data_IF_824756254047
#
_entry.id   IF_824756254047
#
_cell.length_a   1.000
_cell.length_b   1.000
_cell.length_c   1.000
_cell.angle_alpha   90.00
_cell.angle_beta   90.00
_cell.angle_gamma   90.00
#
_symmetry.space_group_name_H-M   'P 1'
#
loop_
_entity.id
_entity.type
_entity.pdbx_description
1 polymer ?
#
# COMPACT_ATOMS: atom_id res chain seq x y z
N UNK A 1 37.62 0.38 0.34
CA UNK A 1 37.92 0.47 1.82
C UNK A 1 36.92 -0.38 2.15
N UNK A 2 37.20 -1.21 3.56
CA UNK A 2 36.90 -1.73 3.78
C UNK A 2 36.35 -1.79 5.70
N UNK A 3 34.59 -1.28 6.12
CA UNK A 3 34.01 -1.09 7.50
C UNK A 3 33.86 -2.15 8.21
N UNK A 4 34.37 -1.97 8.80
CA UNK A 4 35.36 -3.16 10.61
C UNK A 4 33.80 -3.25 11.03
N UNK A 5 32.67 -2.12 10.94
CA UNK A 5 31.76 -2.80 12.16
C UNK A 5 30.22 -2.63 10.78
N UNK A 6 29.96 -3.94 10.19
CA UNK A 6 29.18 -4.11 9.37
C UNK A 6 28.15 -5.46 9.87
N UNK A 7 26.63 -5.55 10.17
CA UNK A 7 25.91 -6.56 10.92
C UNK A 7 25.80 -7.32 9.23
N UNK A 8 25.55 -8.50 9.65
CA UNK A 8 25.23 -9.62 8.52
C UNK A 8 24.20 -9.67 8.10
N UNK A 9 23.48 -9.49 6.72
CA UNK A 9 22.53 -8.65 6.42
C UNK A 9 21.25 -10.43 6.74
N UNK A 10 20.14 -10.62 6.74
CA UNK A 10 19.54 -11.76 7.23
C UNK A 10 19.04 -12.16 6.04
N UNK A 11 18.40 -13.39 5.63
CA UNK A 11 17.92 -13.88 4.03
C UNK A 11 16.71 -13.78 3.90
N UNK A 12 15.88 -12.67 4.74
CA UNK A 12 14.79 -12.29 4.41
C UNK A 12 14.66 -10.95 4.83
N UNK A 13 15.57 -10.22 5.38
CA UNK A 13 15.71 -8.51 5.20
C UNK A 13 15.91 -7.64 3.86
N UNK A 14 15.26 -6.63 4.08
CA UNK A 14 15.52 -5.70 3.01
C UNK A 14 16.39 -5.40 2.60
N UNK A 15 16.68 -4.83 1.55
CA UNK A 15 18.30 -4.10 1.24
C UNK A 15 17.82 -2.64 1.57
N UNK A 16 17.27 -1.88 1.90
CA UNK A 16 16.97 -0.65 2.57
C UNK A 16 17.46 -1.11 4.31
N UNK A 17 16.74 -1.75 4.97
CA UNK A 17 16.79 -2.10 6.09
C UNK A 17 18.17 -2.94 6.65
N UNK A 18 18.82 -3.74 5.68
CA UNK A 18 20.09 -3.79 5.83
C UNK A 18 21.21 -2.64 6.01
N UNK A 19 21.25 -1.64 4.54
CA UNK A 19 21.80 -0.55 4.48
C UNK A 19 21.62 0.69 5.77
N UNK A 20 20.34 0.57 5.87
CA UNK A 20 19.87 1.62 7.47
C UNK A 20 20.83 0.71 8.69
N UNK A 21 20.80 0.00 8.69
CA UNK A 21 21.42 -0.45 9.96
C UNK A 21 22.81 -0.25 10.31
N UNK A 22 23.24 -1.05 8.60
CA UNK A 22 24.61 -0.56 8.55
C UNK A 22 25.35 0.97 8.54
N UNK A 23 24.51 1.63 8.67
CA UNK A 23 24.64 3.32 8.09
C UNK A 23 24.29 3.55 9.83
N UNK A 24 24.07 3.64 10.82
CA UNK A 24 23.35 3.31 11.96
C UNK A 24 24.44 2.79 13.08
N UNK A 25 25.64 1.92 12.69
CA UNK A 25 27.13 1.64 12.69
C UNK A 25 27.86 2.86 12.84
N UNK A 26 27.74 3.85 11.97
CA UNK A 26 28.48 4.69 11.59
C UNK A 26 28.13 5.93 12.11
N UNK A 27 26.80 6.36 12.59
CA UNK A 27 26.18 7.51 12.78
C UNK A 27 25.80 8.08 11.92
N UNK A 28 25.34 7.56 10.55
CA UNK A 28 25.35 8.37 9.02
C UNK A 28 24.38 8.53 9.05
N UNK A 29 23.74 8.90 7.44
CA UNK A 29 22.60 9.23 7.17
C UNK A 29 22.60 7.60 5.86
N UNK A 30 21.47 6.91 5.37
CA UNK A 30 21.51 5.51 4.43
C UNK A 30 22.32 6.11 3.10
N UNK A 31 21.65 7.11 3.15
CA UNK A 31 22.03 8.56 1.49
C UNK A 31 23.74 8.49 1.29
N UNK A 32 23.88 9.00 2.64
CA UNK A 32 25.73 9.30 2.58
C UNK A 32 26.12 7.77 2.69
N UNK A 33 25.59 6.92 3.77
CA UNK A 33 26.65 5.79 3.88
C UNK A 33 26.40 4.58 2.18
N UNK A 34 25.57 5.06 1.04
CA UNK A 34 25.62 4.45 0.24
C UNK A 34 26.55 5.21 -0.72
N UNK A 35 27.03 6.87 -0.72
CA UNK A 35 27.26 7.37 -1.40
C UNK A 35 29.31 7.12 -1.16
N UNK A 36 29.57 7.06 0.10
CA UNK A 36 30.84 6.26 0.31
C UNK A 36 31.16 4.99 -0.23
N UNK A 37 30.02 4.08 -0.25
CA UNK A 37 30.15 2.61 -1.37
C UNK A 37 30.58 2.76 -2.73
N UNK A 38 29.41 3.92 -3.01
CA UNK A 38 29.55 3.76 -4.19
C UNK A 38 29.51 5.28 -5.34
N UNK A 39 30.90 6.15 -5.69
CA UNK A 39 30.98 6.81 -5.61
C UNK A 39 30.58 7.22 -7.18
N UNK A 40 30.64 6.44 -8.45
CA UNK A 40 30.16 6.92 -9.78
C UNK A 40 29.15 6.64 -9.56
N UNK A 41 27.73 6.23 -8.61
CA UNK A 41 26.19 6.59 -8.84
C UNK A 41 25.47 6.49 -10.16
N UNK A 42 24.33 5.56 -10.03
CA UNK A 42 23.32 5.99 -10.46
C UNK A 42 22.24 6.67 -9.75
N UNK A 43 21.95 7.81 -10.31
CA UNK A 43 20.59 7.98 -9.97
C UNK A 43 19.82 7.76 -8.25
N UNK A 44 20.02 8.46 -7.32
CA UNK A 44 20.16 7.79 -6.03
C UNK A 44 18.34 7.90 -5.93
N UNK A 45 17.54 7.83 -7.37
CA UNK A 45 15.99 7.17 -7.06
C UNK A 45 16.03 5.68 -7.34
N UNK A 46 17.66 5.01 -7.68
CA UNK A 46 17.05 3.25 -7.97
C UNK A 46 16.88 2.74 -6.14
N UNK A 47 15.99 1.42 -6.59
CA UNK A 47 15.42 1.22 -5.54
C UNK A 47 16.37 0.12 -4.82
N UNK A 48 16.48 0.27 -4.15
CA UNK A 48 17.97 -1.22 -3.90
C UNK A 48 16.87 -2.60 -3.25
N UNK A 49 15.81 -2.15 -2.62
CA UNK A 49 14.83 -3.25 -2.23
C UNK A 49 14.59 -3.92 -4.04
N UNK A 50 13.72 -3.60 -4.38
CA UNK A 50 13.61 -3.88 -5.93
C UNK A 50 14.38 -5.06 -6.84
N UNK A 51 15.29 -4.18 -7.33
CA UNK A 51 16.75 -4.62 -7.70
C UNK A 51 17.80 -3.67 -7.31
N UNK A 52 19.27 -4.69 -7.09
CA UNK A 52 20.01 -3.98 -7.15
C UNK A 52 20.69 -3.29 -8.89
N UNK A 53 21.27 -2.04 -8.74
CA UNK A 53 22.37 -2.25 -9.62
C UNK A 53 23.79 -3.30 -9.29
N UNK A 54 24.23 -3.82 -10.61
CA UNK A 54 24.97 -4.72 -10.42
C UNK A 54 26.31 -4.41 -10.18
N UNK A 55 26.52 -3.44 -10.04
CA UNK A 55 27.74 -2.61 -9.61
C UNK A 55 27.99 -2.02 -8.63
N UNK A 56 26.56 -1.49 -8.48
CA UNK A 56 26.43 -0.92 -7.06
C UNK A 56 26.48 -1.86 -5.91
N UNK A 57 25.80 -3.19 -6.03
CA UNK A 57 25.85 -4.49 -5.67
C UNK A 57 27.35 -5.11 -5.37
N UNK A 58 28.25 -4.80 -6.33
CA UNK A 58 29.39 -5.41 -6.58
C UNK A 58 30.12 -4.38 -5.56
N UNK A 59 30.21 -3.14 -5.35
CA UNK A 59 30.83 -2.13 -4.56
C UNK A 59 30.56 -2.49 -2.50
N UNK A 60 28.99 -2.47 -2.67
CA UNK A 60 28.40 -2.94 -1.42
C UNK A 60 29.39 -3.91 -1.09
N UNK A 61 29.04 -4.98 -1.59
CA UNK A 61 29.52 -6.53 -1.16
C UNK A 61 31.12 -6.19 -0.85
N UNK A 62 31.83 -5.67 -1.69
CA UNK A 62 32.97 -5.45 -1.66
C UNK A 62 33.27 -4.44 -0.24
N UNK A 63 32.66 -3.49 0.24
CA UNK A 63 32.79 -2.48 0.78
C UNK A 63 32.90 -3.08 2.55
N UNK A 64 31.29 -3.99 2.16
CA UNK A 64 30.60 -4.72 3.03
C UNK A 64 31.53 -5.77 3.98
N UNK A 65 32.30 -6.79 2.99
CA UNK A 65 32.91 -8.04 2.90
C UNK A 65 31.87 -9.07 2.88
N UNK A 66 30.66 -8.65 2.21
CA UNK A 66 29.72 -9.67 2.08
C UNK A 66 29.91 -10.37 0.71
N UNK A 67 29.76 -11.87 0.96
CA UNK A 67 29.64 -12.06 -0.77
C UNK A 67 28.43 -11.51 -1.38
N UNK A 68 28.70 -11.14 -3.17
CA UNK A 68 28.02 -10.78 -4.01
C UNK A 68 27.20 -11.51 -4.02
N UNK A 69 26.45 -12.79 -3.71
CA UNK A 69 25.29 -13.46 -3.75
C UNK A 69 24.61 -13.07 -3.05
N UNK A 70 25.22 -12.88 -1.63
CA UNK A 70 24.36 -12.75 -0.59
C UNK A 70 23.87 -11.03 -1.08
N UNK A 71 24.28 -10.43 -1.15
CA UNK A 71 23.59 -9.03 -1.79
C UNK A 71 22.63 -8.93 -2.59
N UNK A 72 22.98 -9.80 -3.91
CA UNK A 72 22.09 -9.60 -4.48
C UNK A 72 20.49 -10.63 -4.55
N UNK A 73 20.73 -11.45 -3.38
CA UNK A 73 19.36 -12.70 -2.91
C UNK A 73 18.63 -12.04 -2.41
N UNK A 74 18.67 -10.82 -1.69
CA UNK A 74 18.35 -9.66 -0.97
C UNK A 74 17.10 -9.03 -1.39
N UNK A 75 17.36 -8.99 -2.88
CA UNK A 75 16.65 -8.08 -4.07
C UNK A 75 15.20 -8.55 -4.65
N UNK A 76 14.12 -7.87 -3.92
CA UNK A 76 12.48 -8.86 -4.09
C UNK A 76 12.33 -9.26 -5.44
N UNK A 77 12.74 -8.92 -6.17
CA UNK A 77 12.72 -9.30 -7.91
C UNK A 77 13.22 -10.61 -7.80
N UNK A 78 14.59 -10.74 -7.00
CA UNK A 78 15.45 -12.56 -7.37
C UNK A 78 14.63 -13.41 -6.36
N UNK A 79 14.32 -12.64 -5.22
CA UNK A 79 13.26 -13.40 -4.45
C UNK A 79 11.85 -13.87 -5.08
N UNK A 80 11.19 -13.04 -5.38
CA UNK A 80 9.73 -13.02 -6.06
C UNK A 80 9.75 -13.21 -7.19
N UNK A 81 9.70 -13.52 -8.16
CA UNK A 81 9.91 -13.68 -9.51
C UNK A 81 8.66 -13.19 -10.31
N UNK A 82 7.70 -13.37 -9.73
CA UNK A 82 6.37 -12.69 -10.21
C UNK A 82 5.79 -11.64 -9.59
N UNK A 83 7.05 -11.02 -8.64
CA UNK A 83 6.47 -9.19 -7.85
C UNK A 83 5.68 -8.40 -8.92
N UNK A 84 4.93 -7.72 -8.24
CA UNK A 84 3.82 -7.10 -9.20
C UNK A 84 4.52 -5.59 -8.47
N UNK A 85 5.91 -5.08 -9.34
CA UNK A 85 6.75 -4.07 -8.99
C UNK A 85 6.53 -3.10 -8.69
N UNK A 86 4.98 -2.39 -10.22
CA UNK A 86 4.38 -1.50 -10.04
C UNK A 86 3.62 -1.19 -8.78
N UNK A 87 3.30 -2.15 -8.05
CA UNK A 87 2.28 -1.85 -6.75
C UNK A 87 3.20 -1.93 -5.53
N UNK A 88 4.39 -1.59 -5.32
CA UNK A 88 4.94 -0.91 -4.49
C UNK A 88 4.84 0.02 -3.82
N UNK A 89 4.89 0.79 -2.85
CA UNK A 89 4.94 2.30 -2.66
C UNK A 89 6.16 2.65 -3.10
N UNK A 90 5.83 4.48 -3.43
CA UNK A 90 6.87 4.87 -3.80
C UNK A 90 7.60 5.84 -2.76
N UNK A 91 9.06 5.62 -2.59
CA UNK A 91 10.01 6.00 -1.50
C UNK A 91 10.71 7.71 -2.29
N UNK A 92 9.84 7.90 -3.21
CA UNK A 92 10.43 9.50 -3.52
C UNK A 92 9.91 10.62 -2.85
N UNK A 93 9.58 10.14 -1.60
CA UNK A 93 8.71 11.18 -0.72
C UNK A 93 7.46 12.05 -1.47
N UNK A 94 7.04 11.64 -2.39
CA UNK A 94 5.93 12.11 -3.18
C UNK A 94 4.85 11.66 -3.13
N UNK A 95 5.24 10.10 -2.12
CA UNK A 95 3.73 9.50 -1.68
C UNK A 95 3.75 9.51 -0.55
N UNK A 96 2.96 8.47 0.27
CA UNK A 96 2.85 8.54 1.59
C UNK A 96 4.49 8.06 2.44
N UNK A 97 5.43 7.77 1.95
CA UNK A 97 6.76 7.43 2.62
C UNK A 97 7.33 8.96 2.69
N UNK A 98 7.51 8.72 3.80
CA UNK A 98 8.41 9.69 4.07
C UNK A 98 9.74 9.74 4.59
N UNK A 99 10.77 8.65 3.23
CA UNK A 99 11.72 8.95 3.41
C UNK A 99 11.72 7.19 2.52
N UNK A 100 13.31 6.78 3.06
CA UNK A 100 13.82 5.02 2.28
C UNK A 100 13.24 3.84 2.58
N UNK A 101 12.65 4.15 3.70
CA UNK A 101 12.37 3.05 4.52
C UNK A 101 10.93 3.48 5.54
N UNK A 102 10.33 4.09 4.26
CA UNK A 102 8.62 3.98 4.90
C UNK A 102 7.93 2.88 4.95
N UNK A 103 7.68 2.20 5.34
CA UNK A 103 7.58 0.90 4.97
C UNK A 103 6.41 0.13 6.00
N UNK A 104 5.28 -0.59 5.67
CA UNK A 104 4.43 -0.82 6.53
C UNK A 104 5.38 -2.44 7.79
N UNK A 105 5.52 -2.12 8.98
CA UNK A 105 6.07 -2.68 9.51
C UNK A 105 5.23 -3.52 10.63
N UNK A 106 5.24 -5.03 11.11
CA UNK A 106 4.94 -5.33 12.54
C UNK A 106 5.72 -5.06 13.52
N UNK A 107 4.85 -4.93 14.72
CA UNK A 107 5.59 -5.12 15.80
C UNK A 107 6.34 -5.92 16.51
N UNK A 108 5.83 -6.92 15.90
CA UNK A 108 5.80 -8.42 16.66
C UNK A 108 7.20 -8.68 15.78
N UNK A 109 7.52 -8.74 14.23
CA UNK A 109 8.51 -9.20 13.79
C UNK A 109 9.48 -8.13 14.40
N UNK A 110 10.09 -6.62 14.14
CA UNK A 110 10.42 -6.02 14.95
C UNK A 110 10.99 -6.41 16.47
N UNK A 111 10.15 -6.72 17.34
CA UNK A 111 10.52 -7.60 18.64
C UNK A 111 10.94 -8.91 18.63
N UNK A 112 10.92 -10.21 17.47
CA UNK A 112 11.33 -11.48 17.69
C UNK A 112 12.97 -10.71 17.18
N UNK A 113 13.17 -9.90 15.69
CA UNK A 113 14.08 -9.60 15.29
C UNK A 113 15.21 -8.89 16.33
N UNK A 114 14.65 -8.30 17.50
CA UNK A 114 15.56 -7.54 18.20
C UNK A 114 16.07 -8.36 19.41
N UNK A 115 14.93 -9.65 19.77
CA UNK A 115 15.50 -10.67 20.74
C UNK A 115 16.85 -11.24 20.04
N UNK A 116 16.63 -11.50 18.58
CA UNK A 116 17.20 -12.50 17.57
C UNK A 116 18.38 -11.97 17.49
N UNK A 117 19.03 -10.33 18.34
CA UNK A 117 20.31 -9.95 17.91
C UNK A 117 20.28 -8.40 16.75
N UNK A 118 18.75 -7.83 16.82
CA UNK A 118 19.04 -6.12 16.63
C UNK A 118 17.49 -6.61 15.95
N UNK A 119 16.68 -5.36 16.04
CA UNK A 119 15.64 -4.88 14.39
C UNK A 119 16.05 -5.20 13.62
N UNK A 120 15.36 -5.66 12.28
CA UNK A 120 15.00 -5.33 11.00
C UNK A 120 13.77 -5.58 10.53
N UNK A 121 13.78 -4.92 8.87
CA UNK A 121 12.54 -5.25 8.69
C UNK A 121 12.74 -5.85 7.38
N UNK A 122 12.06 -7.27 7.36
CA UNK A 122 12.09 -8.27 6.76
C UNK A 122 10.87 -7.85 4.90
N UNK A 123 10.96 -8.80 4.06
CA UNK A 123 10.77 -8.49 3.25
C UNK A 123 9.21 -7.91 2.73
N UNK A 124 8.30 -8.35 3.26
CA UNK A 124 7.46 -8.28 3.46
C UNK A 124 7.10 -7.37 4.04
N UNK A 125 7.43 -6.34 4.56
CA UNK A 125 7.14 -4.77 4.46
C UNK A 125 6.98 -4.22 3.83
N UNK A 126 7.88 -4.36 2.59
CA UNK A 126 7.74 -3.76 1.35
C UNK A 126 6.83 -3.89 0.55
N UNK A 127 5.49 -4.68 0.86
CA UNK A 127 4.65 -5.44 0.21
C UNK A 127 3.39 -4.16 0.83
N UNK A 128 2.40 -3.57 0.18
CA UNK A 128 1.31 -2.83 0.66
C UNK A 128 0.31 -3.40 1.46
N UNK A 129 0.44 -4.45 2.17
CA UNK A 129 -0.45 -5.45 2.88
C UNK A 129 -0.73 -4.99 4.55
N UNK A 130 -2.20 -4.94 4.23
CA UNK A 130 -3.03 -4.67 5.89
C UNK A 130 -1.99 -5.22 7.03
N UNK A 131 -1.97 -6.62 6.83
CA UNK A 131 -1.38 -7.48 7.72
C UNK A 131 -0.12 -7.94 7.64
N UNK A 132 0.58 -8.74 8.51
CA UNK A 132 1.73 -9.43 9.14
C UNK A 132 0.96 -10.70 8.87
N UNK A 133 1.37 -11.71 7.57
CA UNK A 133 0.48 -12.88 7.70
C UNK A 133 1.39 -14.11 8.52
N UNK A 134 2.54 -13.60 9.07
CA UNK A 134 3.75 -14.30 10.28
C UNK A 134 2.28 -14.49 11.57
N UNK A 135 2.45 -13.17 12.28
CA UNK A 135 1.29 -12.88 13.25
C UNK A 135 -0.15 -12.88 13.15
N UNK A 136 -0.70 -12.83 11.82
CA UNK A 136 -1.78 -12.10 12.11
C UNK A 136 -2.48 -10.89 12.41
N UNK A 137 -1.20 -9.86 12.80
CA UNK A 137 -1.44 -8.73 13.29
C UNK A 137 -1.26 -7.50 12.57
N UNK A 138 -1.87 -6.55 12.81
CA UNK A 138 -2.00 -5.32 12.04
C UNK A 138 -0.73 -4.63 11.22
N UNK A 139 -0.32 -4.25 10.68
CA UNK A 139 0.46 -3.31 10.23
C UNK A 139 0.50 -1.83 10.63
N UNK A 140 1.66 -0.92 10.88
CA UNK A 140 1.70 -0.25 11.23
C UNK A 140 2.72 0.34 10.52
N UNK A 141 2.92 1.81 10.38
CA UNK A 141 3.56 2.69 9.22
C UNK A 141 3.39 4.16 9.68
N UNK A 142 3.09 4.58 10.95
CA UNK A 142 3.38 5.92 11.59
C UNK A 142 3.54 5.54 13.79
N UNK A 143 4.26 6.28 14.21
CA UNK A 143 4.33 6.07 15.35
C UNK A 143 3.17 7.19 15.64
N UNK A 144 2.57 6.00 17.05
CA UNK A 144 1.01 6.87 17.53
C UNK A 144 1.44 7.48 18.49
N UNK A 145 2.86 7.64 19.21
CA UNK A 145 3.17 8.69 20.08
C UNK A 145 3.11 10.39 19.55
N UNK A 146 3.87 10.27 18.63
CA UNK A 146 4.40 12.04 18.53
C UNK A 146 3.56 12.89 16.90
N UNK A 147 3.14 11.67 16.35
CA UNK A 147 2.35 11.94 14.94
C UNK A 147 3.42 12.52 13.98
N UNK A 148 4.15 11.62 13.86
CA UNK A 148 5.74 12.20 13.41
C UNK A 148 5.97 12.91 12.22
N UNK A 149 6.74 13.35 11.41
CA UNK A 149 7.32 14.32 10.42
C UNK A 149 8.10 14.12 9.57
N UNK A 150 9.13 13.29 10.54
CA UNK A 150 10.32 12.28 9.54
C UNK A 150 10.11 11.27 9.75
N UNK A 151 10.70 10.13 8.54
CA UNK A 151 10.61 8.76 8.44
C UNK A 151 11.48 8.27 10.18
N UNK A 152 11.11 6.80 10.16
CA UNK A 152 11.92 6.10 11.05
C UNK A 152 12.96 6.11 10.89
N UNK A 153 13.99 5.63 11.68
CA UNK A 153 15.60 5.33 11.17
C UNK A 153 15.90 4.24 12.25
N UNK A 154 16.81 3.54 12.03
CA UNK A 154 17.87 2.69 12.66
C UNK A 154 18.90 3.54 13.53
N UNK A 155 18.88 2.91 14.96
CA UNK A 155 20.30 3.41 16.22
C UNK A 155 20.73 2.08 16.48
N UNK A 156 21.90 2.71 17.07
CA UNK A 156 22.87 1.61 17.43
C UNK A 156 23.61 2.19 18.42
N UNK A 157 22.59 2.54 19.64
CA UNK A 157 23.19 2.91 20.93
C UNK A 157 23.48 1.92 21.64
N UNK A 158 23.32 0.30 21.94
CA UNK A 158 23.65 -0.89 22.34
C UNK A 158 23.14 -2.35 21.77
N UNK A 159 21.93 -1.93 20.78
CA UNK A 159 21.64 -3.01 19.72
C UNK A 159 20.80 -2.22 18.69
N UNK A 160 20.53 -2.61 17.75
CA UNK A 160 20.24 -2.47 16.61
C UNK A 160 18.74 -2.18 16.93
N UNK A 161 17.92 -1.20 16.78
CA UNK A 161 16.71 -0.46 17.31
C UNK A 161 16.21 0.06 15.85
N UNK A 162 14.67 -0.12 15.56
CA UNK A 162 14.24 0.62 15.07
C UNK A 162 13.06 1.51 15.67
N UNK A 163 13.23 2.79 15.20
CA UNK A 163 13.25 3.76 16.21
C UNK A 163 12.16 5.01 15.54
N UNK A 164 11.13 5.64 15.82
CA UNK A 164 11.09 6.78 15.23
C UNK A 164 11.77 8.15 15.43
N UNK A 165 11.47 8.57 14.33
CA UNK A 165 12.54 9.55 13.51
C UNK A 165 12.49 10.49 14.50
N UNK A 166 11.26 10.92 15.40
CA UNK A 166 10.83 12.40 15.87
C UNK A 166 11.11 12.44 17.08
N UNK A 167 10.52 10.81 17.79
CA UNK A 167 10.75 11.09 19.43
C UNK A 167 11.60 10.04 20.16
N UNK A 168 12.18 9.04 18.99
CA UNK A 168 12.95 8.14 19.42
C UNK A 168 12.61 7.15 19.84
N UNK A 169 11.55 6.91 20.09
CA UNK A 169 10.94 5.51 20.55
C UNK A 169 10.96 4.18 19.74
N UNK A 170 11.07 2.96 20.56
CA UNK A 170 11.15 1.71 19.58
C UNK A 170 9.90 1.35 19.13
N UNK A 171 10.24 1.46 17.76
CA UNK A 171 8.54 0.99 16.97
C UNK A 171 8.14 -0.52 17.50
N UNK A 172 8.91 -1.31 17.86
CA UNK A 172 8.83 -3.18 18.01
C UNK A 172 8.12 -2.62 19.72
N UNK A 173 7.60 -1.43 20.17
CA UNK A 173 7.01 -1.26 21.78
C UNK A 173 6.15 -0.83 21.54
N UNK A 174 5.57 -0.74 20.42
CA UNK A 174 3.98 -0.23 20.03
C UNK A 174 3.32 -1.13 20.53
N UNK A 175 2.23 -0.93 21.20
CA UNK A 175 0.80 -1.37 22.14
C UNK A 175 -0.33 -1.21 21.40
N UNK A 176 0.21 -0.94 20.02
CA UNK A 176 -1.33 -0.68 19.54
C UNK A 176 -1.11 -2.04 18.05
N UNK A 177 -2.62 -2.96 18.61
CA UNK A 177 -2.95 -4.11 18.41
C UNK A 177 -3.72 -4.19 16.88
N UNK A 178 -4.79 -3.16 17.01
CA UNK A 178 -5.93 -3.13 15.61
C UNK A 178 -6.51 -1.71 15.88
N UNK A 179 -7.05 -1.71 14.82
CA UNK A 179 -8.04 -0.08 14.77
C UNK A 179 -9.41 -0.81 15.54
N UNK A 180 -10.10 0.50 16.46
CA UNK A 180 -11.05 0.74 17.42
C UNK A 180 -12.12 0.98 16.20
N UNK A 181 -13.17 -0.38 16.31
CA UNK A 181 -14.20 -0.37 15.88
C UNK A 181 -15.15 1.11 15.99
N UNK A 182 -16.45 1.40 15.20
CA UNK A 182 -17.23 2.39 15.01
C UNK A 182 -18.03 1.59 16.73
N UNK A 183 -18.31 2.76 17.66
CA UNK A 183 -18.91 2.58 18.81
C UNK A 183 -20.82 1.50 18.57
N UNK A 184 -20.71 1.50 17.34
CA UNK A 184 -22.41 0.96 17.35
C UNK A 184 -22.33 -0.39 16.53
N UNK A 185 -21.08 -1.15 16.71
CA UNK A 185 -20.81 -2.27 15.64
C UNK A 185 -20.79 -3.35 16.74
N UNK A 186 -21.61 -4.13 16.89
CA UNK A 186 -21.36 -4.87 18.13
C UNK A 186 -19.62 -6.28 17.97
N UNK A 187 -19.45 -7.01 19.17
CA UNK A 187 -17.86 -7.33 18.68
C UNK A 187 -18.08 -8.69 18.36
N UNK A 188 -19.51 -9.48 17.69
CA UNK A 188 -19.29 -10.84 16.92
C UNK A 188 -19.75 -10.12 16.16
N UNK A 189 -19.85 -8.74 15.26
CA UNK A 189 -19.44 -8.69 13.33
C UNK A 189 -17.91 -8.41 13.09
N UNK A 190 -17.46 -7.73 14.13
CA UNK A 190 -16.02 -7.57 14.69
C UNK A 190 -15.51 -9.03 14.30
N UNK A 191 -15.64 -9.62 14.72
CA UNK A 191 -14.96 -10.94 15.34
C UNK A 191 -14.82 -11.71 13.80
N UNK A 192 -16.57 -11.67 13.06
CA UNK A 192 -17.05 -12.00 11.67
C UNK A 192 -16.36 -11.59 10.76
N UNK A 193 -16.09 -10.19 10.53
CA UNK A 193 -15.62 -9.60 9.81
C UNK A 193 -13.49 -9.88 9.23
N UNK A 194 -13.47 -9.54 10.78
CA UNK A 194 -11.60 -10.26 10.48
C UNK A 194 -11.37 -11.06 9.48
N UNK A 195 -11.52 -12.52 9.91
CA UNK A 195 -11.01 -13.29 9.08
C UNK A 195 -11.73 -13.48 7.37
N UNK A 196 -12.37 -12.89 7.47
CA UNK A 196 -12.90 -12.12 6.10
C UNK A 196 -12.05 -11.13 5.14
N UNK A 197 -11.71 -10.41 6.09
CA UNK A 197 -10.75 -9.24 5.80
C UNK A 197 -8.99 -10.00 5.56
N UNK A 198 -8.60 -10.84 6.49
CA UNK A 198 -7.50 -11.55 6.92
C UNK A 198 -7.40 -12.73 5.50
N UNK A 199 -8.20 -13.01 4.88
CA UNK A 199 -8.29 -13.79 4.20
C UNK A 199 -8.13 -13.08 2.60
N UNK A 200 -8.85 -12.02 2.54
CA UNK A 200 -8.48 -11.56 1.26
C UNK A 200 -7.88 -10.78 1.19
N UNK A 201 -6.66 -9.97 2.30
CA UNK A 201 -5.37 -9.50 1.92
C UNK A 201 -4.79 -10.76 1.60
N UNK A 202 -4.58 -11.89 2.13
CA UNK A 202 -4.35 -12.76 2.04
C UNK A 202 -4.03 -13.30 -0.20
N UNK A 203 -5.02 -12.66 -0.37
CA UNK A 203 -5.41 -13.13 -1.76
C UNK A 203 -4.58 -11.91 -2.45
N UNK A 204 -4.51 -10.86 -2.19
CA UNK A 204 -3.94 -9.63 -2.52
C UNK A 204 -2.50 -10.04 -2.12
N UNK A 205 -1.44 -10.67 -0.72
CA UNK A 205 -0.46 -11.48 -1.62
C UNK A 205 -0.13 -11.85 -2.41
N UNK A 206 -0.90 -12.69 -2.31
CA UNK A 206 -1.23 -14.42 -3.27
C UNK A 206 -0.77 -13.26 -4.94
N UNK A 207 -1.62 -12.53 -5.36
CA UNK A 207 -1.90 -11.64 -6.46
C UNK A 207 -0.09 -10.90 -6.71
N UNK A 208 -0.08 -9.82 -5.39
CA UNK A 208 1.38 -9.18 -5.43
C UNK A 208 2.42 -10.63 -5.98
N UNK A 209 2.55 -11.09 -5.20
CA UNK A 209 3.64 -12.40 -5.65
C UNK A 209 3.55 -12.75 -7.10
N UNK A 210 2.45 -12.29 -7.61
CA UNK A 210 2.91 -13.37 -8.79
C UNK A 210 1.70 -14.53 -8.75
N UNK A 211 1.14 -14.56 -8.05
CA UNK A 211 0.56 -16.08 -7.43
C UNK A 211 -1.33 -15.64 -8.10
N UNK A 212 -1.72 -17.02 -8.48
CA UNK A 212 -3.22 -16.59 -8.65
C UNK A 212 -3.93 -16.44 -7.54
N UNK A 213 -5.26 -15.54 -7.53
CA UNK A 213 -6.01 -15.23 -5.97
C UNK A 213 -7.50 -15.41 -6.46
N UNK A 214 -7.86 -15.00 -5.25
CA UNK A 214 -9.73 -15.04 -5.74
C UNK A 214 -9.97 -14.13 -5.43
N UNK A 215 -10.98 -13.37 -6.09
CA UNK A 215 -12.16 -12.57 -5.80
C UNK A 215 -13.14 -12.77 -4.87
N UNK A 216 -13.40 -12.08 -3.94
CA UNK A 216 -15.28 -12.68 -3.31
C UNK A 216 -16.03 -12.86 -3.82
N UNK A 217 -16.14 -14.42 -3.51
CA UNK A 217 -17.35 -15.32 -4.27
C UNK A 217 -16.79 -15.92 -6.16
N UNK A 218 -15.50 -16.26 -6.27
CA UNK A 218 -15.16 -16.25 -7.36
C UNK A 218 -13.32 -17.20 -7.43
N UNK A 219 -13.70 -18.04 -8.65
CA UNK A 219 -12.87 -18.83 -9.04
C UNK A 219 -11.43 -17.93 -9.17
N UNK A 220 -10.08 -18.83 -8.48
CA UNK A 220 -8.72 -18.00 -8.64
C UNK A 220 -8.77 -17.50 -9.96
N UNK A 221 -8.25 -16.47 -10.10
CA UNK A 221 -8.21 -16.00 -11.22
C UNK A 221 -6.43 -14.94 -11.47
N UNK A 222 -6.03 -15.21 -12.70
CA UNK A 222 -4.27 -14.74 -12.68
C UNK A 222 -4.31 -13.15 -12.24
N UNK A 223 -3.05 -13.66 -11.60
CA UNK A 223 -2.86 -12.19 -10.31
C UNK A 223 -3.29 -10.80 -11.04
N UNK A 224 -2.80 -10.47 -12.13
CA UNK A 224 -3.11 -9.42 -13.32
C UNK A 224 -4.20 -9.22 -13.33
N UNK A 225 -5.00 -10.10 -13.28
CA UNK A 225 -6.66 -9.82 -13.55
C UNK A 225 -7.57 -9.09 -12.04
N UNK A 226 -6.94 -9.96 -10.46
CA UNK A 226 -7.10 -9.49 -9.67
C UNK A 226 -6.64 -8.22 -8.77
N UNK A 227 -5.54 -7.52 -9.74
CA UNK A 227 -4.51 -6.37 -9.91
C UNK A 227 -5.18 -5.31 -10.41
N UNK A 228 -5.95 -5.42 -11.74
CA UNK A 228 -6.48 -4.91 -12.00
C UNK A 228 -7.77 -4.41 -11.48
N UNK A 229 -8.73 -5.32 -11.37
CA UNK A 229 -9.78 -5.04 -10.36
C UNK A 229 -9.57 -4.44 -9.16
N UNK A 230 -8.68 -4.71 -8.43
CA UNK A 230 -8.61 -3.73 -7.47
C UNK A 230 -7.61 -2.45 -7.62
N UNK A 231 -7.57 -2.04 -8.61
CA UNK A 231 -7.22 -1.13 -8.85
C UNK A 231 -8.17 -0.02 -9.15
N UNK A 232 -8.84 -0.61 -10.29
CA UNK A 232 -9.81 -0.17 -10.70
C UNK A 232 -11.15 0.18 -9.79
N UNK A 233 -11.05 -0.65 -9.35
CA UNK A 233 -11.95 -0.90 -7.54
C UNK A 233 -11.71 0.54 -6.83
N UNK A 234 -10.33 0.39 -6.43
CA UNK A 234 -9.97 1.58 -5.61
C UNK A 234 -9.72 2.53 -5.94
N UNK A 235 -9.87 2.77 -7.09
CA UNK A 235 -9.85 3.87 -8.04
C UNK A 235 -11.29 4.92 -7.61
N UNK A 236 -12.08 3.95 -8.57
CA UNK A 236 -13.64 4.59 -8.39
C UNK A 236 -14.27 4.66 -7.03
N UNK A 237 -13.50 3.75 -5.62
CA UNK A 237 -14.45 4.47 -4.21
C UNK A 237 -13.35 5.83 -3.95
N UNK A 238 -12.18 5.85 -4.50
CA UNK A 238 -11.67 7.03 -3.77
C UNK A 238 -11.71 8.61 -4.46
N UNK A 239 -12.03 8.17 -6.01
CA UNK A 239 -12.31 9.43 -7.03
C UNK A 239 -12.95 10.55 -6.00
N UNK A 240 -12.90 11.68 -6.56
CA UNK A 240 -13.28 13.19 -6.17
C UNK A 240 -15.03 12.74 -6.70
N UNK A 241 -16.31 13.08 -6.58
CA UNK A 241 -17.35 13.80 -6.59
C UNK A 241 -17.50 14.92 -6.83
N UNK A 242 -18.55 15.22 -7.47
CA UNK A 242 -18.86 17.18 -7.61
C UNK A 242 -19.10 17.61 -5.94
N UNK A 243 -19.45 17.10 -4.90
CA UNK A 243 -19.18 17.47 -3.30
C UNK A 243 -18.14 17.33 -3.00
N UNK A 244 -16.50 17.17 -3.81
CA UNK A 244 -16.07 16.84 -2.72
C UNK A 244 -15.74 15.69 -2.08
N UNK A 245 -17.08 14.81 -2.22
CA UNK A 245 -16.44 13.47 -1.36
C UNK A 245 -16.13 12.33 -2.50
N UNK A 246 -15.82 11.42 -1.31
CA UNK A 246 -15.66 9.69 -2.40
C UNK A 246 -16.50 8.94 -1.84
N UNK A 247 -16.76 7.61 -2.83
CA UNK A 247 -17.61 6.57 -2.89
C UNK A 247 -17.41 6.02 -1.43
N UNK A 248 -15.88 5.78 -1.29
CA UNK A 248 -15.78 4.68 0.15
C UNK A 248 -16.40 5.61 1.41
N UNK A 249 -16.72 7.19 1.56
CA UNK A 249 -17.55 7.61 2.84
C UNK A 249 -18.58 6.43 2.97
N UNK A 250 -19.21 6.00 2.02
CA UNK A 250 -20.41 5.42 2.16
C UNK A 250 -20.20 3.73 3.13
N UNK A 251 -19.25 3.28 3.10
CA UNK A 251 -18.85 1.98 3.47
C UNK A 251 -18.52 2.14 4.48
N UNK A 252 -19.08 1.64 5.97
CA UNK A 252 -18.93 1.32 7.45
C UNK A 252 -18.41 -0.13 7.67
N UNK A 253 -17.10 -0.02 7.93
CA UNK A 253 -17.03 -1.69 8.20
C UNK A 253 -16.55 -2.11 9.85
N UNK A 254 -17.19 -3.10 10.33
CA UNK A 254 -17.12 -3.60 11.82
C UNK A 254 -15.95 -3.43 12.08
N UNK A 255 -14.92 -3.05 11.18
CA UNK A 255 -12.99 -3.29 11.64
C UNK A 255 -12.46 -2.27 11.76
N UNK A 256 -13.40 -1.42 11.40
CA UNK A 256 -12.44 0.28 10.84
C UNK A 256 -13.33 1.01 11.89
N UNK A 257 -13.18 2.41 12.23
CA UNK A 257 -13.18 4.02 12.92
C UNK A 257 -14.38 4.06 11.55
N UNK A 258 -15.24 4.96 12.42
CA UNK A 258 -16.50 5.76 11.57
C UNK A 258 -15.43 6.61 10.48
N UNK A 259 -16.29 6.18 9.04
CA UNK A 259 -15.93 6.79 7.47
C UNK A 259 -14.36 7.05 7.46
N UNK A 260 -14.20 6.93 6.59
CA UNK A 260 -12.46 7.13 6.22
C UNK A 260 -12.17 8.36 6.00
N UNK A 261 -13.64 9.44 6.20
CA UNK A 261 -13.30 10.58 5.70
C UNK A 261 -13.37 11.16 4.65
N UNK A 262 -12.64 10.57 3.61
CA UNK A 262 -11.64 10.89 2.30
C UNK A 262 -12.12 12.08 2.29
N UNK A 263 -11.56 13.00 1.78
CA UNK A 263 -11.66 14.26 1.01
C UNK A 263 -10.77 14.37 -0.06
N UNK A 264 -11.23 13.88 -0.95
CA UNK A 264 -10.00 14.37 -2.35
C UNK A 264 -9.66 15.40 -2.79
N UNK A 265 -8.74 16.36 -2.50
CA UNK A 265 -8.01 17.85 -2.56
C UNK A 265 -7.60 17.48 -4.08
N UNK A 266 -7.53 17.01 -5.12
CA UNK A 266 -7.49 17.15 -6.34
C UNK A 266 -7.81 16.28 -6.87
N UNK A 267 -8.28 16.26 -8.39
CA UNK A 267 -8.15 15.03 -9.10
C UNK A 267 -7.58 14.17 -10.02
N UNK A 268 -6.51 14.01 -9.04
CA UNK A 268 -5.25 12.89 -8.73
C UNK A 268 -5.69 11.67 -8.40
N UNK A 269 -4.94 10.71 -8.92
CA UNK A 269 -5.52 9.31 -7.99
C UNK A 269 -4.73 8.93 -7.22
N UNK A 270 -5.66 8.75 -6.02
CA UNK A 270 -4.58 8.34 -5.09
C UNK A 270 -4.99 6.36 -5.12
N UNK A 271 -3.43 5.74 -5.59
CA UNK A 271 -3.26 4.78 -5.73
C UNK A 271 -3.32 3.84 -4.49
N UNK A 272 -3.79 2.17 -4.40
CA UNK A 272 -3.84 1.56 -3.45
C UNK A 272 -2.86 1.45 -2.50
N UNK A 273 -1.27 1.35 -3.53
CA UNK A 273 -0.14 0.78 -2.86
C UNK A 273 0.50 2.36 -1.52
N UNK A 274 -0.37 2.89 -2.15
CA UNK A 274 0.00 4.28 -1.13
C UNK A 274 -0.82 4.64 -0.57
N UNK A 275 -1.85 3.78 0.04
CA UNK A 275 -2.82 3.88 1.47
C UNK A 275 -1.88 3.62 2.41
N UNK A 276 -2.21 3.94 3.41
CA UNK A 276 -2.14 3.32 4.98
C UNK A 276 -2.30 1.50 5.27
N UNK A 277 -2.46 0.92 5.49
CA UNK A 277 -2.94 -0.32 6.26
C UNK A 277 -4.57 -0.02 6.44
N UNK A 278 -4.40 0.76 7.31
CA UNK A 278 -6.10 1.72 7.53
C UNK A 278 -6.95 2.07 6.83
N UNK A 279 -6.31 2.73 5.66
CA UNK A 279 -7.07 3.07 4.15
C UNK A 279 -7.06 1.65 3.26
N UNK A 280 -6.37 1.19 3.02
CA UNK A 280 -6.21 -0.06 2.44
C UNK A 280 -7.16 -1.21 2.98
N UNK A 281 -7.46 -1.77 3.95
CA UNK A 281 -8.05 -1.84 4.86
C UNK A 281 -9.42 -1.55 4.32
N UNK A 282 -9.86 -0.43 4.88
CA UNK A 282 -11.12 0.25 3.92
C UNK A 282 -11.51 0.09 2.40
N UNK A 283 -10.50 -0.25 1.49
CA UNK A 283 -10.74 -0.30 0.28
C UNK A 283 -11.17 -1.95 0.45
N UNK A 284 -10.26 -2.66 0.50
CA UNK A 284 -10.22 -4.35 1.14
C UNK A 284 -11.50 -4.16 1.26
N UNK A 285 -12.29 -4.02 2.39
CA UNK A 285 -13.53 -4.08 2.95
C UNK A 285 -14.71 -3.43 2.24
N UNK A 286 -14.56 -2.58 1.37
CA UNK A 286 -14.93 -1.81 0.48
C UNK A 286 -15.75 -2.64 -0.80
N UNK A 287 -14.06 -3.83 -1.22
CA UNK A 287 -14.24 -4.77 -2.47
C UNK A 287 -15.03 -5.28 -1.82
N UNK A 288 -14.87 -6.26 -1.24
CA UNK A 288 -15.09 -7.26 -0.48
C UNK A 288 -17.00 -7.81 -0.43
N UNK A 289 -17.43 -6.37 0.11
CA UNK A 289 -18.42 -5.71 0.26
C UNK A 289 -19.27 -5.73 -1.30
N UNK A 290 -18.87 -5.23 -2.42
CA UNK A 290 -19.15 -5.06 -3.76
C UNK A 290 -19.03 -6.44 -4.75
N UNK A 291 -18.66 -7.09 -3.92
CA UNK A 291 -18.26 -8.20 -4.95
C UNK A 291 -18.95 -9.41 -4.06
N UNK A 292 -18.75 -9.96 -2.86
CA UNK A 292 -19.32 -11.26 -2.28
C UNK A 292 -20.93 -10.97 -2.44
N UNK A 293 -21.50 -12.19 -1.91
CA UNK A 293 -22.69 -12.61 -2.00
C UNK A 293 -23.43 -11.69 -0.63
N UNK A 294 -24.75 -12.19 -0.32
CA UNK A 294 -25.38 -11.03 0.36
C UNK A 294 -24.83 -11.11 1.78
N UNK A 295 -24.57 -12.29 2.53
CA UNK A 295 -24.44 -11.71 4.33
C UNK A 295 -22.93 -11.18 4.47
N UNK A 296 -21.81 -11.44 3.35
CA UNK A 296 -20.41 -10.89 3.14
C UNK A 296 -20.60 -9.32 2.81
N UNK A 297 -21.53 -9.29 2.02
CA UNK A 297 -21.35 -7.43 1.27
C UNK A 297 -22.34 -6.67 2.54
N UNK A 298 -23.50 -7.44 3.36
CA UNK A 298 -24.14 -6.69 4.53
C UNK A 298 -22.72 -6.28 5.46
N UNK A 299 -22.24 -7.26 5.67
CA UNK A 299 -21.29 -7.42 7.45
C UNK A 299 -20.46 -6.38 7.05
N UNK A 300 -19.31 -6.34 5.45
CA UNK A 300 -18.62 -5.66 5.20
C UNK A 300 -18.45 -4.35 4.40
N UNK A 301 -19.94 -3.91 4.36
CA UNK A 301 -20.71 -2.46 4.08
C UNK A 301 -21.31 -2.04 5.11
N UNK A 302 -21.71 -2.44 6.38
CA UNK A 302 -22.54 -1.41 7.45
C UNK A 302 -23.65 -2.17 7.14
N UNK A 303 -24.41 -2.14 6.04
CA UNK A 303 -26.23 -2.50 5.17
C UNK A 303 -26.68 -3.39 6.34
N UNK A 304 -26.02 -3.98 7.55
CA UNK A 304 -27.32 -4.91 8.54
C UNK A 304 -27.34 -3.37 9.62
N UNK A 305 -26.84 -1.84 9.36
CA UNK A 305 -27.67 -0.93 10.27
C UNK A 305 -28.55 -0.32 9.57
N UNK A 306 -30.03 0.56 10.57
CA UNK A 306 -30.96 0.91 9.97
C UNK A 306 -30.61 2.45 8.49
N UNK A 307 -31.42 2.25 7.60
CA UNK A 307 -31.35 3.67 6.69
C UNK A 307 -30.16 2.91 5.97
N UNK A 308 -29.35 2.28 6.23
CA UNK A 308 -27.68 1.77 5.09
C UNK A 308 -28.87 0.76 4.22
N UNK A 309 -28.16 1.03 2.96
CA UNK A 309 -28.71 -0.24 1.80
C UNK A 309 -26.81 -1.23 1.43
N UNK A 310 -27.47 -1.93 0.86
CA UNK A 310 -26.54 -3.20 0.55
C UNK A 310 -26.12 -1.82 -0.44
N UNK A 311 -24.29 -2.21 -0.55
CA UNK A 311 -23.56 -1.48 -1.36
C UNK A 311 -23.40 -2.83 -2.53
N UNK A 312 -23.41 -2.74 -3.92
CA UNK A 312 -22.88 -3.42 -4.64
C UNK A 312 -22.03 -2.83 -6.34
N UNK A 313 -21.69 -3.44 -6.92
CA UNK A 313 -20.44 -3.07 -7.97
C UNK A 313 -22.17 -2.24 -9.08
N UNK A 314 -23.02 -2.44 -9.51
CA UNK A 314 -24.09 -1.76 -9.76
C UNK A 314 -24.56 -0.67 -8.97
N UNK A 315 -24.59 -0.72 -7.96
CA UNK A 315 -24.59 0.90 -7.07
C UNK A 315 -23.72 1.37 -7.51
N UNK A 316 -21.91 1.38 -7.67
CA UNK A 316 -21.26 2.11 -7.81
C UNK A 316 -21.10 2.50 -8.87
N UNK A 317 -21.27 1.89 -10.18
CA UNK A 317 -21.31 1.99 -11.20
C UNK A 317 -22.86 2.47 -11.68
N UNK A 318 -23.78 2.90 -10.96
CA UNK A 318 -25.08 4.21 -11.15
C UNK A 318 -24.13 5.54 -10.36
N UNK A 319 -23.78 5.10 -8.71
CA UNK A 319 -23.50 6.82 -8.43
C UNK A 319 -22.13 7.39 -8.48
N UNK A 320 -20.78 6.66 -9.08
CA UNK A 320 -19.58 7.04 -9.19
C UNK A 320 -19.87 8.59 -10.32
N UNK A 321 -19.06 9.83 -10.52
CA UNK A 321 -18.88 10.38 -11.38
C UNK A 321 -18.96 9.66 -12.77
N UNK A 322 -19.38 10.23 -13.94
CA UNK A 322 -19.34 9.82 -15.62
C UNK A 322 -17.64 9.23 -16.12
N UNK A 323 -16.92 10.20 -15.39
CA UNK A 323 -15.43 9.66 -15.60
C UNK A 323 -15.16 8.58 -15.48
N UNK A 324 -15.79 8.20 -14.04
CA UNK A 324 -14.80 7.04 -13.21
C UNK A 324 -15.78 6.10 -14.44
N UNK A 325 -17.18 6.25 -13.92
CA UNK A 325 -18.14 4.82 -15.19
C UNK A 325 -17.29 4.21 -16.58
N UNK A 326 -16.80 5.68 -17.32
CA UNK A 326 -16.00 5.57 -18.58
C UNK A 326 -14.67 4.88 -18.29
N UNK A 327 -13.83 5.30 -17.20
CA UNK A 327 -12.85 4.46 -16.54
C UNK A 327 -13.33 3.12 -16.83
N UNK A 328 -14.00 2.39 -15.33
CA UNK A 328 -14.35 1.22 -15.40
C UNK A 328 -14.77 0.95 -16.45
N UNK A 329 -15.95 0.89 -17.52
CA UNK A 329 -15.80 0.34 -18.61
C UNK A 329 -15.10 0.27 -19.61
N UNK A 330 -14.04 0.80 -19.60
CA UNK A 330 -12.75 0.74 -20.88
C UNK A 330 -11.74 -0.10 -19.96
N UNK A 331 -11.64 -0.26 -19.46
CA UNK A 331 -10.86 -1.13 -18.33
C UNK A 331 -11.11 -2.19 -18.01
N UNK A 332 -12.52 -2.93 -18.06
CA UNK A 332 -12.72 -4.06 -17.84
C UNK A 332 -12.63 -4.82 -18.77
N UNK A 333 -11.63 -4.57 -19.50
CA UNK A 333 -11.70 -5.74 -20.78
C UNK A 333 -10.82 -6.12 -20.02
N UNK A 334 -9.93 -6.14 -19.26
CA UNK A 334 -8.47 -6.66 -18.26
C UNK A 334 -9.67 -7.38 -16.80
N UNK A 335 -10.83 -7.41 -16.73
CA UNK A 335 -11.44 -8.41 -15.81
C UNK A 335 -11.71 -9.68 -16.22
N UNK A 336 -11.89 -10.33 -14.72
CA UNK A 336 -12.75 -11.36 -15.11
C UNK A 336 -13.86 -11.65 -15.92
N UNK A 337 -14.26 -12.57 -16.67
CA UNK A 337 -15.20 -12.44 -17.17
C UNK A 337 -16.62 -12.38 -16.63
N UNK A 338 -16.95 -12.53 -15.95
CA UNK A 338 -18.10 -12.83 -15.04
C UNK A 338 -18.24 -11.43 -14.40
N UNK A 339 -17.76 -10.65 -13.83
CA UNK A 339 -17.31 -9.24 -13.67
C UNK A 339 -17.58 -8.31 -14.82
N UNK A 340 -16.59 -8.63 -16.38
CA UNK A 340 -16.83 -7.97 -17.15
C UNK A 340 -18.27 -7.51 -18.12
N UNK A 341 -19.08 -8.88 -18.00
CA UNK A 341 -20.22 -8.93 -18.51
C UNK A 341 -21.30 -8.32 -17.57
N UNK A 342 -20.78 -7.48 -16.10
CA UNK A 342 -21.65 -6.71 -15.34
C UNK A 342 -22.02 -5.20 -15.69
N UNK A 343 -20.45 -5.23 -15.89
CA UNK A 343 -20.06 -3.83 -16.46
C UNK A 343 -20.66 -3.54 -17.94
N UNK A 344 -20.53 -4.35 -18.55
CA UNK A 344 -21.19 -4.27 -20.02
C UNK A 344 -22.81 -3.96 -20.26
N UNK A 345 -23.45 -5.16 -19.24
CA UNK A 345 -24.96 -4.76 -18.85
C UNK A 345 -24.77 -3.42 -18.79
N UNK A 346 -24.40 -2.70 -17.76
CA UNK A 346 -24.38 -1.29 -17.08
C UNK A 346 -24.11 -0.39 -18.44
N UNK A 347 -23.25 -0.54 -19.41
CA UNK A 347 -22.43 0.22 -20.75
C UNK A 347 -23.65 0.61 -21.57
N UNK A 348 -24.19 -0.82 -21.60
CA UNK A 348 -25.75 -1.27 -22.23
C UNK A 348 -26.88 -0.14 -22.45
N UNK A 349 -27.33 -0.04 -20.76
CA UNK A 349 -28.36 0.61 -20.51
C UNK A 349 -28.03 1.77 -20.07
N UNK A 350 -26.57 2.45 -20.30
CA UNK A 350 -26.45 3.92 -20.07
C UNK A 350 -26.45 4.28 -21.47
N UNK A 351 -25.68 3.82 -22.23
CA UNK A 351 -24.88 4.08 -23.74
C UNK A 351 -24.33 4.63 -23.49
N UNK A 352 -23.08 4.71 -22.84
CA UNK A 352 -22.27 5.52 -22.36
C UNK A 352 -20.95 5.16 -23.60
N UNK A 353 -20.65 6.66 -23.97
CA UNK A 353 -19.49 5.80 -24.72
C UNK A 353 -18.23 6.54 -24.03
N UNK A 354 -17.96 5.20 -23.74
CA UNK A 354 -16.77 6.16 -22.61
C UNK A 354 -15.10 6.45 -23.33
N UNK A 355 -15.05 6.48 -24.58
CA UNK A 355 -13.73 7.37 -24.56
C UNK A 355 -14.54 8.80 -24.92
N UNK A 356 -15.49 9.13 -25.16
CA UNK A 356 -15.86 10.83 -25.11
C UNK A 356 -16.08 11.28 -24.35
N UNK A 357 -16.32 10.40 -23.28
CA UNK A 357 -16.84 10.99 -21.69
C UNK A 357 -15.20 10.98 -21.27
N UNK A 358 -14.06 10.01 -21.03
CA UNK A 358 -13.09 10.35 -20.98
C UNK A 358 -11.93 11.55 -21.86
N UNK A 359 -12.23 11.61 -22.81
CA UNK A 359 -11.81 12.52 -23.84
C UNK A 359 -11.93 14.39 -23.27
N UNK A 360 -13.38 13.83 -22.96
CA UNK A 360 -14.19 15.89 -21.81
C UNK A 360 -13.46 15.64 -20.84
N UNK A 361 -13.21 15.17 -19.98
CA UNK A 361 -12.96 15.11 -18.47
C UNK A 361 -11.44 15.16 -18.63
N UNK A 362 -10.37 14.59 -19.88
CA UNK A 362 -9.27 15.25 -19.88
C UNK A 362 -9.01 16.35 -20.34
N UNK A 363 -9.83 17.13 -21.04
CA UNK A 363 -9.80 18.35 -21.53
C UNK A 363 -9.90 19.70 -20.75
N UNK A 364 -11.21 18.89 -19.89
CA UNK A 364 -11.23 19.89 -18.62
C UNK A 364 -10.52 20.08 -17.52
N UNK A 365 -9.54 18.76 -17.64
CA UNK A 365 -8.87 18.73 -16.45
C UNK A 365 -7.26 19.70 -16.52
N UNK A 366 -7.01 19.28 -18.21
CA UNK A 366 -6.18 20.14 -18.78
C UNK A 366 -5.98 21.71 -17.87
N UNK A 367 -8.04 22.17 -18.57
CA UNK A 367 -8.16 23.53 -18.96
C UNK A 367 -8.12 24.11 -17.28
N UNK A 368 -8.31 23.14 -16.10
CA UNK A 368 -8.49 23.38 -14.74
C UNK A 368 -7.56 23.54 -14.11
N UNK A 369 -6.23 22.89 -14.84
CA UNK A 369 -4.95 23.05 -14.42
C UNK A 369 -4.21 24.28 -14.81
N UNK A 370 -4.39 24.75 -16.07
CA UNK A 370 -3.79 25.43 -16.69
C UNK A 370 -4.32 26.87 -16.15
N UNK A 371 -5.33 26.87 -15.70
CA UNK A 371 -6.33 28.23 -14.93
C UNK A 371 -5.06 28.01 -13.37
N UNK A 372 -5.30 27.30 -12.80
CA UNK A 372 -4.89 27.06 -11.69
C UNK A 372 -3.29 27.78 -11.78
N UNK A 373 -2.23 27.35 -12.49
CA UNK A 373 -1.22 27.48 -13.14
C UNK A 373 -0.77 28.87 -12.99
N UNK A 374 -2.04 29.63 -13.79
CA UNK A 374 -2.05 31.25 -14.62
C UNK A 374 -2.51 31.86 -13.19
N UNK A 375 -3.03 31.79 -12.27
CA UNK A 375 -3.79 32.06 -11.15
C UNK A 375 -2.68 32.03 -10.28
N UNK A 376 -1.28 31.16 -10.04
CA UNK A 376 -0.35 31.29 -9.23
C UNK A 376 0.55 31.91 -9.72
N UNK A 377 0.68 32.10 -11.05
CA UNK A 377 1.90 33.17 -11.31
C UNK A 377 1.10 34.30 -11.45
N UNK A 378 0.16 34.84 -11.10
CA UNK A 378 -0.30 36.35 -10.82
C UNK A 378 -0.40 36.75 -9.84
N UNK A 379 -0.18 35.91 -8.97
CA UNK A 379 0.39 35.94 -7.47
C UNK A 379 1.71 36.17 -6.58
N UNK A 380 2.45 35.65 -7.93
CA UNK A 380 3.62 35.93 -7.33
C UNK A 380 4.99 37.56 -7.94
#
# INVERSE_FOLDING_TARGET
MALPIAPRPRPDELPSSWLGRTAACYDVSVAEFRQVLWTAGPSMKARPDVEWDPHEAESVAAGLRVALEVVLSLGLKRRWRGLAVDWLPSTDGSGRARGDLDLAWCHHCLAEAHEAGGAYLEAEAALPLVFCHRHGAWRQDYCRRCRPKHAPRFTWPSSIEFVCGDCGTPLRASRWEQPTPAAYFEPEETAAALPILLAFDGEVRNALLGHPACLPGMEPVPARQFLTVLRDLTRALLAPSALKTSYINLFDCPLLPIMPEHKPHTWGEQPYYELSPSGRAHVLSAVAALLADEPVSRLMSGAHLPFRERLTLEKLLNYVPRWVQALLIRSSAGWPARLRVRVDAHQRQTGMDANDVLAQFNAWRAEREQRQRERTSLIG
#
